data_IF_741600877998
#
_entry.id   IF_741600877998
#
_cell.length_a   1.000
_cell.length_b   1.000
_cell.length_c   1.000
_cell.angle_alpha   90.00
_cell.angle_beta   90.00
_cell.angle_gamma   90.00
#
_symmetry.space_group_name_H-M   'P 1'
#
loop_
_entity.id
_entity.type
_entity.pdbx_description
1 polymer ?
#
# COMPACT_ATOMS: atom_id res chain seq x y z
N UNK A 1 12.02 -26.36 3.12
CA UNK A 1 11.11 -25.21 2.02
C UNK A 1 9.86 -24.79 2.24
N UNK A 2 9.30 -23.55 2.70
CA UNK A 2 8.30 -23.16 3.05
C UNK A 2 7.82 -23.20 1.53
N UNK A 3 6.62 -23.76 1.19
CA UNK A 3 5.59 -23.67 -0.06
C UNK A 3 5.57 -22.09 -0.46
N UNK A 4 6.06 -21.75 -1.61
CA UNK A 4 5.49 -20.26 -2.07
C UNK A 4 3.93 -19.59 -1.95
N UNK A 5 3.59 -18.88 -1.34
CA UNK A 5 2.10 -18.63 -1.74
C UNK A 5 1.65 -18.56 -3.02
N UNK A 6 1.00 -19.27 -3.54
CA UNK A 6 -0.05 -18.56 -4.87
C UNK A 6 -0.73 -17.50 -4.91
N UNK A 7 0.28 -16.11 -5.03
CA UNK A 7 -0.22 -15.01 -4.55
C UNK A 7 -1.71 -14.87 -5.27
N UNK A 8 -1.74 -15.48 -6.95
CA UNK A 8 -2.88 -14.77 -7.31
C UNK A 8 -3.85 -15.50 -7.08
N UNK A 9 -3.98 -17.43 -6.89
CA UNK A 9 -4.87 -17.55 -6.57
C UNK A 9 -5.23 -17.52 -5.08
N UNK A 10 -4.53 -17.05 -4.12
CA UNK A 10 -5.07 -16.22 -2.97
C UNK A 10 -5.57 -15.08 -3.15
N UNK A 11 -5.28 -14.24 -4.32
CA UNK A 11 -5.84 -12.67 -4.66
C UNK A 11 -7.45 -13.10 -5.40
N UNK A 12 -7.26 -14.00 -6.08
CA UNK A 12 -8.97 -14.38 -6.81
C UNK A 12 -9.41 -14.93 -5.58
N UNK A 13 -9.15 -15.83 -4.71
CA UNK A 13 -10.05 -16.29 -3.74
C UNK A 13 -10.71 -15.49 -2.88
N UNK A 14 -9.67 -14.14 -2.33
CA UNK A 14 -9.83 -13.15 -1.70
C UNK A 14 -10.97 -11.87 -2.29
N UNK A 15 -10.78 -11.76 -3.38
CA UNK A 15 -11.79 -11.21 -3.85
C UNK A 15 -13.40 -11.74 -4.31
N UNK A 16 -13.29 -12.99 -4.17
CA UNK A 16 -15.03 -13.61 -3.72
C UNK A 16 -15.58 -13.43 -2.79
N UNK A 17 -16.52 -12.36 -2.34
CA UNK A 17 -17.10 -12.32 -1.53
C UNK A 17 -18.45 -13.65 -1.51
N UNK A 18 -18.65 -14.02 -0.52
CA UNK A 18 -19.99 -14.66 -0.39
C UNK A 18 -21.22 -13.85 -0.42
N UNK A 19 -22.19 -14.85 -0.27
CA UNK A 19 -23.58 -13.69 -0.17
C UNK A 19 -23.76 -12.72 0.97
N UNK A 20 -23.28 -13.36 2.48
CA UNK A 20 -23.29 -12.11 3.64
C UNK A 20 -22.47 -10.96 3.86
N UNK A 21 -21.56 -11.62 2.99
CA UNK A 21 -20.25 -10.12 2.27
C UNK A 21 -20.94 -9.23 1.28
N UNK A 22 -21.34 -9.50 0.27
CA UNK A 22 -22.44 -8.81 -0.62
C UNK A 22 -23.43 -7.96 0.20
N UNK A 23 -24.42 -8.75 1.33
CA UNK A 23 -25.52 -7.75 1.96
C UNK A 23 -24.41 -6.81 2.42
N UNK A 24 -23.89 -6.96 3.27
CA UNK A 24 -23.23 -6.18 4.45
C UNK A 24 -22.35 -5.06 3.44
N UNK A 25 -21.89 -5.22 2.40
CA UNK A 25 -21.14 -4.12 1.21
C UNK A 25 -22.64 -3.25 0.55
N UNK A 26 -23.72 -4.07 0.53
CA UNK A 26 -24.89 -3.06 0.18
C UNK A 26 -25.24 -2.36 1.51
N UNK A 27 -25.14 -2.38 2.48
CA UNK A 27 -25.39 -1.88 3.95
C UNK A 27 -24.83 -1.31 3.87
N UNK A 28 -23.61 -0.80 3.95
CA UNK A 28 -22.73 0.23 4.17
C UNK A 28 -22.42 1.40 3.16
N UNK A 29 -22.77 0.93 2.12
CA UNK A 29 -22.82 1.53 0.60
C UNK A 29 -23.88 2.71 0.63
N UNK A 30 -24.61 2.14 1.33
CA UNK A 30 -26.14 3.56 1.58
C UNK A 30 -25.77 4.22 2.87
N UNK A 31 -25.01 3.54 3.94
CA UNK A 31 -24.76 3.95 4.95
C UNK A 31 -23.26 5.02 4.66
N UNK A 32 -22.52 4.93 4.05
CA UNK A 32 -21.29 5.91 3.83
C UNK A 32 -21.36 6.73 3.11
N UNK A 33 -20.82 8.37 3.36
CA UNK A 33 -20.75 9.35 2.54
C UNK A 33 -20.38 9.14 1.02
N UNK A 34 -20.76 9.78 0.42
CA UNK A 34 -20.45 9.73 -1.25
C UNK A 34 -19.17 9.82 -1.66
N UNK A 35 -18.39 10.73 -0.83
CA UNK A 35 -17.20 10.62 -0.80
C UNK A 35 -16.40 10.03 0.46
N UNK A 36 -15.17 9.11 0.01
CA UNK A 36 -14.52 8.14 1.01
C UNK A 36 -13.02 8.85 0.71
N UNK A 37 -12.48 9.06 2.13
CA UNK A 37 -11.08 9.48 2.04
C UNK A 37 -10.18 8.05 2.85
N UNK A 38 -9.68 7.04 1.92
CA UNK A 38 -8.70 6.08 2.22
C UNK A 38 -7.52 6.23 2.32
N UNK A 39 -7.41 6.79 4.07
CA UNK A 39 -5.98 7.28 4.07
C UNK A 39 -4.79 7.00 4.58
N UNK A 40 -5.02 4.73 4.07
CA UNK A 40 -3.99 4.21 4.26
C UNK A 40 -4.31 3.10 3.73
N UNK A 41 -3.26 3.18 1.93
CA UNK A 41 -3.32 2.06 0.93
C UNK A 41 -1.93 1.63 0.71
N UNK A 42 -1.51 0.59 0.80
CA UNK A 42 -0.38 -0.04 0.50
C UNK A 42 0.11 -0.19 -0.77
N UNK A 43 0.39 0.28 -1.86
CA UNK A 43 0.68 -0.49 -3.35
C UNK A 43 2.18 -0.31 -4.01
N UNK A 44 2.61 -1.46 -4.22
CA UNK A 44 3.64 -1.77 -5.01
C UNK A 44 3.78 -2.33 -5.98
N UNK A 45 4.30 -2.56 -7.35
CA UNK A 45 4.45 -3.78 -8.26
C UNK A 45 5.22 -4.76 -8.14
N UNK A 46 5.23 -6.04 -8.22
CA UNK A 46 6.17 -7.24 -8.10
C UNK A 46 7.23 -6.90 -8.56
N UNK A 47 7.87 -6.51 -9.26
CA UNK A 47 9.39 -5.61 -9.92
C UNK A 47 10.09 -4.85 -8.86
N UNK A 48 8.97 -4.50 -7.79
CA UNK A 48 9.60 -3.87 -6.78
C UNK A 48 10.26 -4.12 -5.34
N UNK A 49 9.79 -5.66 -5.62
CA UNK A 49 9.91 -6.52 -4.40
C UNK A 49 11.57 -7.28 -4.99
N UNK A 50 12.24 -6.54 -4.05
CA UNK A 50 13.67 -7.24 -4.58
C UNK A 50 14.13 -8.64 -3.58
N UNK A 51 13.90 -8.66 -2.42
CA UNK A 51 13.49 -9.89 -1.59
C UNK A 51 12.20 -9.49 -0.41
N UNK A 52 12.16 -10.54 0.03
CA UNK A 52 11.00 -10.60 1.18
C UNK A 52 12.19 -10.84 2.54
N UNK A 53 12.69 -10.51 2.99
CA UNK A 53 13.14 -11.06 4.46
C UNK A 53 12.18 -11.86 5.26
N UNK A 54 12.69 -13.22 6.07
CA UNK A 54 11.51 -14.03 6.54
C UNK A 54 10.86 -13.01 7.85
N UNK A 55 11.49 -12.24 8.68
CA UNK A 55 10.94 -11.81 9.60
C UNK A 55 9.68 -11.17 8.86
N UNK A 56 9.45 -10.98 7.74
CA UNK A 56 8.31 -10.17 7.48
C UNK A 56 6.90 -11.02 7.36
N UNK A 57 7.24 -12.54 7.09
CA UNK A 57 6.18 -13.47 7.26
C UNK A 57 5.57 -13.68 8.66
N UNK A 58 6.46 -13.16 10.02
CA UNK A 58 6.57 -13.64 11.53
C UNK A 58 5.92 -12.52 12.04
N UNK A 59 5.63 -11.25 10.99
CA UNK A 59 4.69 -9.78 11.35
C UNK A 59 3.90 -9.85 10.12
N UNK A 60 2.80 -9.45 10.68
CA UNK A 60 1.55 -9.00 9.96
C UNK A 60 2.07 -7.56 9.15
N UNK A 61 3.09 -7.56 8.58
CA UNK A 61 3.02 -6.31 7.68
C UNK A 61 2.18 -6.31 6.29
N UNK A 62 1.62 -7.81 5.58
CA UNK A 62 1.00 -7.53 4.55
C UNK A 62 0.35 -8.83 3.95
N UNK A 63 -0.56 -9.42 3.72
CA UNK A 63 -1.03 -10.24 3.06
C UNK A 63 -0.75 -10.70 1.56
N UNK A 64 -0.31 -9.95 0.86
CA UNK A 64 0.41 -10.16 0.04
C UNK A 64 1.46 -9.23 -0.41
N UNK A 65 3.12 -10.02 -0.87
CA UNK A 65 4.19 -9.25 -1.41
C UNK A 65 3.76 -7.96 -2.20
N UNK A 66 3.48 -7.67 -2.92
CA UNK A 66 2.88 -6.92 -4.28
C UNK A 66 1.44 -6.22 -4.28
N UNK A 67 0.66 -5.20 -4.31
CA UNK A 67 -0.52 -4.88 -4.79
C UNK A 67 -0.02 -4.11 -5.54
N UNK A 68 -0.66 -3.76 -7.15
CA UNK A 68 -0.58 -2.56 -7.40
C UNK A 68 -1.79 -1.77 -7.57
N UNK A 69 -1.60 -0.09 -8.10
CA UNK A 69 -2.69 0.72 -8.03
C UNK A 69 -3.66 0.19 -8.70
N UNK A 70 -4.10 -0.62 -9.45
CA UNK A 70 -5.11 -1.68 -10.32
C UNK A 70 -5.75 -1.89 -9.26
N UNK A 71 -5.23 -3.10 -8.70
CA UNK A 71 -5.58 -4.32 -7.84
C UNK A 71 -6.28 -3.13 -6.57
N UNK A 72 -5.34 -2.23 -6.53
CA UNK A 72 -6.19 -1.43 -5.41
C UNK A 72 -7.41 -0.97 -5.77
N UNK A 73 -7.76 0.16 -6.86
CA UNK A 73 -9.02 0.44 -7.33
C UNK A 73 -9.77 -0.68 -7.80
N UNK A 74 -9.81 -1.61 -7.91
CA UNK A 74 -10.32 -3.15 -8.19
C UNK A 74 -10.87 -3.20 -7.35
N UNK A 75 -10.23 -3.54 -6.10
CA UNK A 75 -10.99 -4.06 -4.80
C UNK A 75 -12.05 -2.82 -4.48
N UNK A 76 -11.62 -1.40 -4.38
CA UNK A 76 -12.39 -0.32 -4.03
C UNK A 76 -13.43 -0.39 -4.87
N UNK A 77 -13.25 -0.69 -6.02
CA UNK A 77 -15.30 -0.60 -6.65
C UNK A 77 -15.78 -1.89 -6.67
N UNK A 78 -15.32 -3.06 -5.91
CA UNK A 78 -16.04 -3.71 -5.42
C UNK A 78 -16.58 -4.07 -3.87
N UNK A 79 -15.68 -3.05 -2.84
CA UNK A 79 -16.21 -2.80 -1.48
C UNK A 79 -16.85 -1.17 -1.51
N UNK A 80 -16.63 -0.60 -2.66
CA UNK A 80 -17.40 0.55 -2.26
C UNK A 80 -18.01 1.23 -3.68
N UNK A 81 -18.99 -0.10 -4.17
CA UNK A 81 -19.62 0.47 -5.59
C UNK A 81 -20.46 1.69 -5.35
N UNK A 82 -20.31 2.67 -6.48
CA UNK A 82 -20.96 3.81 -6.72
C UNK A 82 -20.29 4.83 -5.95
N UNK A 83 -19.17 5.12 -4.82
CA UNK A 83 -18.59 5.38 -4.16
C UNK A 83 -17.76 6.64 -4.79
N UNK A 84 -17.10 7.50 -4.49
CA UNK A 84 -15.97 8.30 -5.13
C UNK A 84 -15.04 8.07 -3.60
N UNK A 85 -13.58 7.17 -3.80
CA UNK A 85 -12.72 6.77 -3.29
C UNK A 85 -11.39 7.66 -3.50
N UNK A 86 -10.85 8.63 -2.48
CA UNK A 86 -9.81 9.18 -2.75
C UNK A 86 -8.85 8.72 -1.53
N UNK A 87 -7.44 8.41 -1.82
CA UNK A 87 -6.48 7.70 -1.24
C UNK A 87 -5.63 8.86 -0.94
N UNK A 88 -4.86 8.21 0.25
CA UNK A 88 -3.55 8.31 0.40
C UNK A 88 -2.61 7.17 0.23
N UNK A 89 -1.90 7.44 -0.70
CA UNK A 89 -0.71 6.05 -1.43
C UNK A 89 0.58 6.16 -0.52
N UNK A 90 0.72 4.48 0.01
CA UNK A 90 2.02 4.18 0.59
C UNK A 90 2.46 3.34 -0.41
N UNK A 91 4.00 3.43 0.10
CA UNK A 91 4.66 1.90 -0.93
C UNK A 91 4.51 1.02 0.61
N UNK A 92 4.82 -0.54 0.45
CA UNK A 92 4.54 -0.96 1.24
C UNK A 92 6.08 -1.02 1.96
N UNK A 93 6.24 -1.24 3.02
CA UNK A 93 7.00 -0.50 4.22
C UNK A 93 8.26 -2.08 4.59
N UNK A 94 8.08 -2.78 4.43
CA UNK A 94 8.94 -3.91 4.33
C UNK A 94 10.04 -3.71 3.81
N UNK A 95 11.37 -4.07 4.89
CA UNK A 95 12.57 -4.82 4.08
C UNK A 95 12.59 -5.14 2.61
N UNK A 96 13.39 -4.90 2.04
CA UNK A 96 12.76 -5.69 0.28
C UNK A 96 12.33 -4.93 -0.56
N UNK A 97 11.96 -4.05 -0.71
CA UNK A 97 10.95 -2.93 -1.22
C UNK A 97 12.34 -2.10 -2.16
N UNK A 98 12.56 -1.87 -3.12
CA UNK A 98 13.17 -0.98 -3.52
C UNK A 98 12.00 0.65 -3.49
N UNK A 99 12.23 1.14 -2.60
CA UNK A 99 11.73 2.18 -2.52
C UNK A 99 11.52 3.84 -3.06
N UNK A 100 12.56 3.87 -3.53
CA UNK A 100 12.70 4.95 -4.39
C UNK A 100 12.18 4.50 -6.08
N UNK A 101 12.06 3.58 -6.47
CA UNK A 101 11.10 2.84 -7.90
C UNK A 101 9.82 3.08 -7.37
N UNK A 102 9.33 2.31 -5.93
CA UNK A 102 8.06 2.44 -5.37
C UNK A 102 7.82 3.40 -4.92
N UNK A 103 7.93 4.89 -4.94
CA UNK A 103 8.20 6.17 -4.52
C UNK A 103 7.43 6.87 -5.91
N UNK A 104 8.33 6.65 -6.68
CA UNK A 104 8.41 7.39 -7.88
C UNK A 104 7.12 6.42 -8.83
N UNK A 105 6.72 5.07 -8.53
CA UNK A 105 5.63 4.04 -9.13
C UNK A 105 4.33 5.40 -8.71
N UNK A 106 4.21 5.42 -7.24
CA UNK A 106 3.16 6.11 -7.14
C UNK A 106 2.87 7.67 -7.18
N UNK A 107 3.98 8.02 -7.90
CA UNK A 107 4.45 10.02 -7.92
C UNK A 107 3.50 9.86 -9.56
N UNK A 108 4.45 8.97 -9.87
CA UNK A 108 3.65 8.94 -11.67
C UNK A 108 2.13 8.14 -12.28
N UNK A 109 1.92 6.99 -11.48
CA UNK A 109 0.67 6.47 -11.97
C UNK A 109 -0.57 6.41 -10.61
N UNK A 110 -0.36 7.28 -9.62
CA UNK A 110 -1.66 7.53 -9.11
C UNK A 110 -2.48 8.60 -9.67
N UNK A 111 -3.77 8.51 -9.69
CA UNK A 111 -5.15 9.21 -10.09
C UNK A 111 -4.70 10.99 -9.14
N UNK A 112 -4.58 11.65 -9.99
CA UNK A 112 -4.53 13.36 -10.00
C UNK A 112 -5.50 13.96 -7.93
N UNK A 113 -6.12 13.02 -8.20
CA UNK A 113 -7.10 13.31 -6.90
C UNK A 113 -6.36 12.50 -5.40
N UNK A 114 -5.77 11.30 -5.82
CA UNK A 114 -5.06 11.03 -4.84
C UNK A 114 -3.61 11.65 -3.99
N UNK A 115 -3.28 11.73 -2.67
CA UNK A 115 -1.74 12.08 -2.35
C UNK A 115 -0.60 10.89 -1.93
N UNK A 116 0.01 11.02 -1.71
CA UNK A 116 1.12 9.91 -1.89
C UNK A 116 1.76 10.17 -0.49
N UNK A 117 2.12 9.61 0.51
CA UNK A 117 3.01 9.46 1.87
C UNK A 117 4.39 8.80 0.99
N UNK A 118 5.26 8.94 1.35
CA UNK A 118 6.52 8.98 0.86
C UNK A 118 7.50 7.83 1.68
N UNK A 119 7.74 6.77 1.61
CA UNK A 119 8.58 5.74 1.97
C UNK A 119 10.35 6.68 2.24
N UNK A 120 10.60 7.53 3.48
CA UNK A 120 11.59 7.73 3.81
C UNK A 120 12.67 7.24 3.86
N UNK A 121 13.54 7.24 3.04
CA UNK A 121 14.98 6.43 3.19
C UNK A 121 15.99 7.51 4.27
N UNK A 122 16.43 6.74 5.55
CA UNK A 122 17.23 7.42 6.56
C UNK A 122 18.71 7.32 5.65
N UNK A 123 18.91 6.46 5.20
CA UNK A 123 20.09 6.27 4.50
C UNK A 123 20.32 7.00 3.39
N UNK A 124 19.65 8.02 2.86
CA UNK A 124 19.11 9.17 1.97
C UNK A 124 18.17 10.44 2.11
N UNK A 125 18.52 11.20 3.24
CA UNK A 125 18.11 12.19 3.74
C UNK A 125 17.73 13.16 2.22
N UNK A 126 18.79 13.55 1.15
CA UNK A 126 19.06 14.40 0.16
C UNK A 126 17.79 14.20 -0.64
N UNK A 127 16.89 12.55 -1.30
CA UNK A 127 16.35 12.11 -1.93
C UNK A 127 15.15 12.62 -1.10
N UNK A 128 14.91 12.19 0.03
CA UNK A 128 13.57 12.40 0.64
C UNK A 128 12.73 13.49 0.84
N UNK A 129 14.19 14.10 0.94
CA UNK A 129 13.58 15.92 1.29
C UNK A 129 13.56 16.51 -0.08
N UNK A 130 13.82 16.08 -1.39
CA UNK A 130 14.04 16.88 -2.81
C UNK A 130 12.36 16.10 -3.03
N UNK A 131 12.26 14.77 -2.59
CA UNK A 131 10.45 14.31 -3.01
C UNK A 131 9.60 15.20 -2.29
N UNK A 132 9.94 15.43 -0.63
CA UNK A 132 8.88 16.28 -0.02
C UNK A 132 8.15 17.78 -0.70
N UNK A 133 9.32 18.13 -1.56
CA UNK A 133 8.72 19.41 -2.26
C UNK A 133 7.59 19.59 -3.43
N UNK A 134 7.83 17.93 -3.74
CA UNK A 134 6.74 17.25 -4.74
C UNK A 134 5.09 18.07 -4.38
N UNK A 135 4.25 18.26 -4.87
CA UNK A 135 2.76 18.99 -4.38
C UNK A 135 1.72 17.97 -4.21
N UNK A 136 2.18 16.91 -4.98
CA UNK A 136 1.55 15.26 -4.74
C UNK A 136 1.87 14.74 -3.26
N UNK A 137 3.05 15.15 -2.86
CA UNK A 137 3.03 14.73 -1.22
C UNK A 137 3.23 15.09 -0.39
N UNK A 138 2.46 14.33 0.84
CA UNK A 138 1.23 15.12 1.45
C UNK A 138 1.94 14.56 2.81
N UNK A 139 2.61 13.29 2.93
CA UNK A 139 3.28 13.03 4.13
C UNK A 139 4.77 12.13 4.09
N UNK A 140 5.25 11.88 5.29
CA UNK A 140 6.26 10.99 5.04
C UNK A 140 6.02 9.60 6.21
N UNK A 141 6.42 8.62 5.60
CA UNK A 141 6.44 7.10 6.18
C UNK A 141 7.94 7.07 6.55
N UNK A 142 8.32 6.92 8.09
CA UNK A 142 9.43 6.11 8.08
C UNK A 142 9.05 4.89 8.93
N UNK A 143 10.04 3.69 9.01
CA UNK A 143 9.82 2.42 9.38
C UNK A 143 11.16 2.13 10.41
N UNK A 144 11.02 1.66 11.50
CA UNK A 144 12.13 1.36 12.52
C UNK A 144 13.06 0.31 11.84
N UNK A 145 12.08 -0.49 11.48
CA UNK A 145 12.81 -2.08 10.67
C UNK A 145 13.11 -1.91 9.40
N UNK A 146 13.60 -0.29 9.05
CA UNK A 146 14.47 -0.36 7.64
C UNK A 146 16.06 -0.57 7.75
N UNK A 147 16.30 0.09 8.85
CA UNK A 147 17.63 -0.36 9.40
C UNK A 147 17.88 -1.95 10.14
N UNK A 148 19.19 -2.40 9.88
CA UNK A 148 19.63 -3.43 10.82
C UNK A 148 21.04 -3.12 11.24
N UNK A 149 21.22 -2.96 12.79
CA UNK A 149 20.10 -3.57 13.47
C UNK A 149 18.77 -3.04 13.47
N UNK A 150 17.34 -2.87 13.78
CA UNK A 150 16.09 -1.96 13.82
C UNK A 150 16.65 -0.43 14.94
N UNK A 151 15.91 0.04 14.19
CA UNK A 151 16.05 1.64 14.90
C UNK A 151 15.39 1.23 16.42
N UNK A 152 16.13 1.69 17.62
CA UNK A 152 15.58 1.26 19.29
C UNK A 152 15.11 2.82 19.66
N UNK A 153 15.02 3.64 18.69
CA UNK A 153 14.39 5.04 19.38
C UNK A 153 13.71 5.48 18.10
N UNK A 154 12.68 6.27 18.37
CA UNK A 154 11.41 7.04 17.22
C UNK A 154 11.89 8.06 17.70
N UNK A 155 12.74 9.16 16.52
CA UNK A 155 12.94 10.65 16.93
C UNK A 155 11.40 11.30 16.38
#
# INVERSE_FOLDING_TARGET
MRKAINREAYLTHAKKFTDAEYSLIKDFVDWLPETIIDCHAHCNLPEHVCMIDDRAYHHMLSTFPSFSLEESKELQMLLYPGKTVRTLQFPKTFRGINHKVANLYLLEQSSNRDRIALYGLPDDIGYTVGMLDHPRVSALKMYYSYLEPPAKEIY
#
